data_IF_695972599165
#
_entry.id   IF_695972599165
#
_cell.length_a   1.000
_cell.length_b   1.000
_cell.length_c   1.000
_cell.angle_alpha   90.00
_cell.angle_beta   90.00
_cell.angle_gamma   90.00
#
_symmetry.space_group_name_H-M   'P 1'
#
loop_
_entity.id
_entity.type
_entity.pdbx_description
1 polymer ?
#
# COMPACT_ATOMS: atom_id res chain seq x y z
N UNK A 1 -14.33 14.80 4.28
CA UNK A 1 -13.78 14.51 6.04
C UNK A 1 -13.01 13.21 5.90
N UNK A 2 -13.09 12.18 5.41
CA UNK A 2 -12.60 10.75 4.60
C UNK A 2 -12.14 10.68 3.56
N UNK A 3 -10.63 10.12 3.36
CA UNK A 3 -10.78 9.38 2.45
C UNK A 3 -9.93 7.96 2.04
N UNK A 4 -10.62 7.49 1.22
CA UNK A 4 -10.07 5.78 1.33
C UNK A 4 -9.25 5.42 -0.16
N UNK A 5 -8.04 5.37 0.11
CA UNK A 5 -7.31 4.72 -1.57
C UNK A 5 -7.40 3.47 -0.95
N UNK A 6 -8.00 2.85 -1.94
CA UNK A 6 -8.65 1.71 -2.85
C UNK A 6 -7.99 0.86 -3.93
N UNK A 7 -7.73 2.47 -4.86
CA UNK A 7 -7.65 2.39 -5.90
C UNK A 7 -5.94 1.63 -6.02
N UNK A 8 -5.50 0.65 -7.08
CA UNK A 8 -4.26 -0.05 -6.69
C UNK A 8 -4.62 -1.05 -8.51
N UNK A 9 -3.04 -1.47 -8.47
CA UNK A 9 -2.96 -2.32 -9.81
C UNK A 9 -2.59 -3.43 -8.59
N UNK A 10 -4.25 -4.43 -8.73
CA UNK A 10 -4.53 -4.84 -7.47
C UNK A 10 -4.33 -6.93 -7.89
N UNK A 11 -3.52 -7.21 -9.09
CA UNK A 11 -3.32 -8.80 -9.50
C UNK A 11 -1.54 -8.48 -9.22
N UNK A 12 -1.42 -9.71 -8.28
CA UNK A 12 0.03 -10.17 -7.90
C UNK A 12 0.56 -10.42 -8.99
N UNK A 13 -0.14 -11.48 -10.40
CA UNK A 13 0.72 -11.99 -11.63
C UNK A 13 1.16 -10.85 -12.03
N UNK A 14 -0.04 -10.02 -12.62
CA UNK A 14 0.36 -8.45 -13.35
C UNK A 14 1.30 -7.53 -12.84
N UNK A 15 1.55 -7.58 -11.45
CA UNK A 15 2.53 -6.79 -11.06
C UNK A 15 4.04 -7.56 -11.22
N UNK A 16 4.57 -8.52 -11.67
CA UNK A 16 5.46 -8.83 -12.36
C UNK A 16 6.03 -8.67 -13.60
N UNK A 17 4.53 -8.80 -14.52
CA UNK A 17 4.45 -8.19 -16.20
C UNK A 17 4.42 -6.91 -15.91
N UNK A 18 4.28 -5.78 -15.16
CA UNK A 18 4.43 -4.56 -14.73
C UNK A 18 4.75 -3.86 -13.63
N UNK A 19 5.88 -4.07 -13.29
CA UNK A 19 6.50 -3.72 -12.02
C UNK A 19 6.33 -2.46 -11.82
N UNK A 20 6.67 -1.76 -12.67
CA UNK A 20 7.00 0.14 -12.70
C UNK A 20 5.57 0.49 -12.36
N UNK A 21 4.44 0.03 -13.50
CA UNK A 21 3.42 0.61 -13.12
C UNK A 21 3.13 0.52 -12.34
N UNK A 22 2.85 -0.52 -11.78
CA UNK A 22 2.34 -1.11 -9.88
C UNK A 22 2.91 -0.36 -8.99
N UNK A 23 4.15 0.07 -8.77
CA UNK A 23 4.93 1.16 -7.92
C UNK A 23 4.62 2.36 -8.35
N UNK A 24 4.55 3.01 -9.40
CA UNK A 24 3.74 4.31 -9.59
C UNK A 24 2.62 4.76 -8.96
N UNK A 25 1.59 3.37 -9.19
CA UNK A 25 0.16 3.63 -8.58
C UNK A 25 0.20 3.23 -7.65
N UNK A 26 0.43 2.38 -6.67
CA UNK A 26 -0.23 1.59 -5.58
C UNK A 26 1.03 2.89 -4.55
N UNK A 27 2.53 2.59 -4.86
CA UNK A 27 3.21 3.25 -3.61
C UNK A 27 3.23 5.00 -4.02
N UNK A 28 3.71 5.44 -5.05
CA UNK A 28 3.89 6.49 -5.09
C UNK A 28 2.36 7.24 -5.19
N UNK A 29 1.31 6.77 -5.81
CA UNK A 29 -0.08 7.23 -5.41
C UNK A 29 -0.63 7.45 -4.07
N UNK A 30 0.08 7.00 -3.03
CA UNK A 30 -0.25 6.38 -2.19
C UNK A 30 0.28 8.25 -1.48
N UNK A 31 1.81 8.20 -1.57
CA UNK A 31 2.21 9.38 -1.23
C UNK A 31 1.80 10.46 -2.13
N UNK A 32 1.33 10.71 -2.92
CA UNK A 32 0.68 11.88 -3.71
C UNK A 32 -0.10 12.45 -2.97
N UNK A 33 -1.59 11.27 -2.83
CA UNK A 33 -2.40 11.26 -1.84
C UNK A 33 -2.16 12.07 -0.52
N UNK A 34 -1.34 11.77 0.38
CA UNK A 34 -0.79 12.39 1.47
C UNK A 34 -0.28 13.59 1.09
N UNK A 35 0.87 13.60 0.47
CA UNK A 35 0.90 15.47 0.26
C UNK A 35 -0.08 16.25 -0.11
N UNK A 36 -0.92 15.53 -1.00
CA UNK A 36 -2.08 16.59 -1.52
C UNK A 36 -2.81 16.85 -0.44
N UNK A 37 -3.23 16.20 0.89
CA UNK A 37 -3.94 16.52 2.13
C UNK A 37 -3.27 17.51 2.52
N UNK A 38 -1.64 17.23 2.86
CA UNK A 38 -0.70 18.20 3.60
C UNK A 38 -0.62 19.45 3.10
N UNK A 39 -0.39 19.23 1.45
CA UNK A 39 -0.01 20.65 0.47
C UNK A 39 -1.40 21.73 0.79
N UNK A 40 -2.63 21.33 0.85
CA UNK A 40 -4.00 21.90 1.13
C UNK A 40 -4.41 22.59 2.64
N UNK A 41 -3.76 22.04 3.79
CA UNK A 41 -3.82 22.19 4.79
C UNK A 41 -4.63 21.40 5.92
N UNK A 42 -5.27 20.42 4.86
CA UNK A 42 -6.56 19.45 5.58
C UNK A 42 -6.08 18.05 6.68
N UNK A 43 -4.93 18.47 7.48
CA UNK A 43 -4.16 17.17 8.02
C UNK A 43 -5.26 17.53 9.26
N UNK A 44 -5.46 18.35 9.96
CA UNK A 44 -6.90 18.37 11.10
C UNK A 44 -7.97 18.02 10.51
N UNK A 45 -8.49 17.90 9.62
CA UNK A 45 -9.67 17.79 8.97
C UNK A 45 -9.60 16.04 8.04
N UNK A 46 -8.81 15.84 7.54
CA UNK A 46 -8.93 14.81 6.99
C UNK A 46 -8.47 13.45 7.61
N UNK A 47 -9.27 12.23 7.52
CA UNK A 47 -8.87 11.59 7.85
C UNK A 47 -8.53 10.21 7.08
N UNK A 48 -7.47 9.30 6.87
CA UNK A 48 -7.27 8.80 5.62
C UNK A 48 -6.92 7.07 5.74
N UNK A 49 -7.52 6.34 4.97
CA UNK A 49 -7.21 4.87 5.01
C UNK A 49 -6.72 4.45 4.15
N UNK A 50 -5.86 3.41 4.33
CA UNK A 50 -5.21 2.69 3.04
C UNK A 50 -5.66 1.25 3.08
N UNK A 51 -5.97 1.32 1.78
CA UNK A 51 -6.07 -0.38 1.72
C UNK A 51 -4.84 -1.30 1.59
N UNK A 52 -3.71 -1.33 2.98
CA UNK A 52 -3.28 -2.69 3.03
C UNK A 52 -3.20 -4.10 2.50
N UNK A 53 -2.66 -4.84 2.56
CA UNK A 53 -3.18 -6.54 2.28
C UNK A 53 -1.95 -7.51 3.10
N UNK A 54 -2.93 -8.79 3.40
CA UNK A 54 -1.98 -9.62 3.84
C UNK A 54 -1.16 -9.92 3.00
N UNK A 55 -1.00 -9.69 1.79
CA UNK A 55 0.57 -10.42 1.05
C UNK A 55 1.41 -9.73 1.52
N UNK A 56 1.65 -8.69 2.40
CA UNK A 56 2.84 -8.12 2.98
C UNK A 56 3.62 -9.24 3.78
N UNK A 57 2.89 -9.95 4.42
CA UNK A 57 3.49 -11.24 5.29
C UNK A 57 4.29 -12.18 3.77
N UNK A 58 3.63 -12.38 2.95
CA UNK A 58 4.88 -12.81 1.82
C UNK A 58 5.37 -14.68 2.41
N UNK A 59 6.55 -14.36 2.53
CA UNK A 59 7.12 -16.03 3.16
C UNK A 59 6.75 -15.63 4.61
N UNK A 60 5.52 -16.09 5.63
CA UNK A 60 4.84 -16.38 6.72
C UNK A 60 6.17 -16.67 7.38
N UNK A 61 6.31 -15.65 8.72
CA UNK A 61 7.22 -15.90 9.85
C UNK A 61 6.31 -16.46 11.12
N UNK A 62 4.97 -15.89 11.38
CA UNK A 62 4.16 -17.13 12.36
C UNK A 62 3.07 -17.16 12.19
N UNK A 63 2.10 -18.19 12.75
CA UNK A 63 0.81 -18.64 12.00
C UNK A 63 0.10 -18.64 13.60
N UNK A 64 -1.23 -18.25 13.26
CA UNK A 64 -1.66 -17.14 12.49
C UNK A 64 -1.11 -15.83 12.56
N UNK A 65 -1.27 -14.84 11.44
CA UNK A 65 -0.26 -13.56 11.80
C UNK A 65 -1.38 -12.86 12.22
N UNK A 66 -0.38 -11.35 13.01
CA UNK A 66 -0.93 -10.72 13.54
C UNK A 66 -0.29 -8.78 13.05
N UNK A 67 -0.62 -7.85 13.78
CA UNK A 67 -0.55 -7.17 12.87
C UNK A 67 1.13 -7.00 13.94
N UNK A 68 1.80 -7.56 14.98
CA UNK A 68 3.06 -7.49 15.19
C UNK A 68 4.07 -8.85 14.27
N UNK A 69 3.75 -9.46 13.29
CA UNK A 69 4.17 -10.61 12.51
C UNK A 69 5.14 -10.06 11.61
N UNK A 70 6.36 -10.30 11.16
CA UNK A 70 7.13 -9.29 10.53
C UNK A 70 6.74 -9.36 9.01
N UNK A 71 6.79 -8.47 8.37
CA UNK A 71 6.65 -8.67 6.86
C UNK A 71 7.44 -9.19 6.14
N UNK A 72 7.20 -9.97 4.96
CA UNK A 72 8.49 -10.58 4.07
C UNK A 72 7.50 -10.50 2.86
N UNK A 73 7.64 -9.71 2.30
CA UNK A 73 7.14 -9.70 0.69
C UNK A 73 7.63 -10.50 -0.13
N UNK A 74 6.54 -10.79 -1.10
CA UNK A 74 7.48 -11.71 -2.24
C UNK A 74 6.70 -11.24 -4.23
N UNK A 75 6.13 -10.81 -3.84
CA UNK A 75 5.80 -9.90 -5.50
C UNK A 75 6.42 -8.21 -5.28
N UNK A 76 6.74 -7.66 -6.59
CA UNK A 76 6.43 -6.60 -6.96
C UNK A 76 5.03 -5.63 -6.19
N UNK A 77 3.98 -6.08 -6.33
CA UNK A 77 2.93 -5.93 -5.93
C UNK A 77 2.99 -5.56 -4.20
N UNK A 78 3.43 -6.53 -3.54
CA UNK A 78 3.42 -6.70 -1.93
C UNK A 78 4.53 -6.04 -1.46
N UNK A 79 5.69 -5.39 -2.52
CA UNK A 79 6.59 -4.56 -2.04
C UNK A 79 6.62 -2.84 -2.43
N UNK A 80 5.41 -3.12 -3.30
CA UNK A 80 4.65 -1.96 -3.32
C UNK A 80 3.81 -0.86 -2.26
N UNK A 81 2.96 -1.95 -2.23
CA UNK A 81 2.27 -2.05 -0.87
C UNK A 81 2.81 -1.80 0.45
N UNK A 82 4.18 -2.21 1.08
CA UNK A 82 4.88 -2.26 1.54
C UNK A 82 5.83 -0.72 2.16
N UNK A 83 6.06 0.07 0.68
CA UNK A 83 6.24 1.10 1.11
C UNK A 83 4.74 2.02 1.41
N UNK A 84 3.74 1.70 0.99
CA UNK A 84 2.44 2.70 1.36
C UNK A 84 1.57 2.28 2.88
N UNK A 85 2.55 1.29 3.29
CA UNK A 85 2.28 1.15 4.72
C UNK A 85 3.03 1.96 5.68
#
# INVERSE_FOLDING_TARGET
>A
DEVYNLGAQSHVAVSFESPEYTADVDAMGTLRILEAIRLLGLEKKTRFYQASTSELYGLVQETPQKETTPFYPRSPYAVAKMYAY
#
